data_IF_478237242470
#
_entry.id   IF_478237242470
#
_cell.length_a   1.000
_cell.length_b   1.000
_cell.length_c   1.000
_cell.angle_alpha   90.00
_cell.angle_beta   90.00
_cell.angle_gamma   90.00
#
_symmetry.space_group_name_H-M   'P 1'
#
loop_
_entity.id
_entity.type
_entity.pdbx_description
1 polymer ?
#
# COMPACT_ATOMS: atom_id res chain seq x y z
N UNK A 1 13.73 -1.77 2.35
CA UNK A 1 11.88 -1.15 3.21
C UNK A 1 12.07 -0.62 4.53
N UNK A 2 11.19 0.52 4.76
CA UNK A 2 11.10 1.24 5.68
C UNK A 2 11.12 0.25 7.06
N UNK A 3 12.55 0.26 8.26
CA UNK A 3 12.40 -0.69 9.45
C UNK A 3 11.57 0.29 10.59
N UNK A 4 11.68 1.56 10.58
CA UNK A 4 10.47 1.83 11.46
C UNK A 4 8.85 2.64 11.24
N UNK A 5 8.73 1.95 10.42
CA UNK A 5 7.28 2.45 9.78
C UNK A 5 6.02 1.44 10.27
N UNK A 6 6.56 0.65 10.55
CA UNK A 6 5.29 -0.08 12.06
C UNK A 6 5.60 -1.95 11.11
N UNK A 7 4.59 -2.45 10.95
CA UNK A 7 4.43 -4.17 10.88
C UNK A 7 3.63 -4.40 9.62
N UNK A 8 4.13 -3.27 8.79
CA UNK A 8 3.34 -3.65 6.69
C UNK A 8 2.02 -3.46 7.05
N UNK A 9 1.50 -4.53 6.41
CA UNK A 9 -0.06 -4.86 6.38
C UNK A 9 -0.87 -4.87 7.43
N UNK A 10 -0.59 -4.95 9.13
CA UNK A 10 -0.80 -5.46 10.11
C UNK A 10 -0.87 -4.15 10.80
N UNK A 11 -0.62 -2.37 10.13
CA UNK A 11 -0.80 -1.40 10.85
C UNK A 11 0.80 -0.80 10.65
N UNK A 12 0.78 0.52 11.12
CA UNK A 12 2.25 0.99 11.62
C UNK A 12 2.00 2.57 11.59
N UNK A 13 3.40 3.32 11.60
CA UNK A 13 3.41 4.99 11.89
C UNK A 13 3.34 5.82 11.29
N UNK A 14 2.21 7.03 11.11
CA UNK A 14 2.56 7.92 9.79
C UNK A 14 3.39 8.27 9.75
N UNK A 15 4.30 8.99 11.45
CA UNK A 15 5.02 9.82 10.88
C UNK A 15 6.64 9.07 10.29
N UNK A 16 6.73 7.75 10.91
CA UNK A 16 7.86 6.94 10.24
C UNK A 16 7.98 6.91 8.77
N UNK A 17 6.32 6.70 8.01
CA UNK A 17 6.35 6.99 6.49
C UNK A 17 7.32 7.92 5.94
N UNK A 18 6.65 9.39 6.98
CA UNK A 18 7.28 11.00 6.26
C UNK A 18 8.48 10.81 6.28
N UNK A 19 9.04 10.38 7.47
CA UNK A 19 10.27 10.52 7.72
C UNK A 19 10.89 9.98 6.99
N UNK A 20 10.66 8.49 6.27
CA UNK A 20 11.71 7.42 5.08
C UNK A 20 11.11 8.44 4.01
N UNK A 21 10.05 9.06 3.43
CA UNK A 21 10.27 9.83 2.26
C UNK A 21 10.93 10.68 2.02
N UNK A 22 11.04 11.53 3.39
CA UNK A 22 12.00 13.27 3.19
C UNK A 22 13.77 12.55 3.25
N UNK A 23 13.60 11.01 3.77
CA UNK A 23 15.59 10.42 4.00
C UNK A 23 15.80 9.92 2.60
N UNK A 24 14.47 9.16 2.12
CA UNK A 24 14.87 8.17 1.03
C UNK A 24 14.52 8.57 -0.11
N UNK A 25 12.91 9.13 -0.37
CA UNK A 25 12.65 9.16 -1.19
C UNK A 25 11.73 7.95 -1.35
N UNK A 26 10.29 7.91 -2.20
CA UNK A 26 9.90 6.77 -2.62
C UNK A 26 9.63 6.88 -3.88
N UNK A 27 9.52 5.62 -4.81
CA UNK A 27 9.26 5.33 -6.42
C UNK A 27 7.95 5.64 -7.19
N UNK A 28 7.96 6.21 -7.90
CA UNK A 28 6.64 6.32 -8.50
C UNK A 28 5.85 4.71 -9.11
N UNK A 29 4.14 4.40 -8.92
CA UNK A 29 4.11 3.20 -9.19
C UNK A 29 2.45 3.64 -9.07
N UNK A 30 1.79 3.04 -10.17
CA UNK A 30 -0.12 3.07 -10.40
C UNK A 30 -0.33 1.95 -9.11
N UNK A 31 -1.49 1.81 -10.00
CA UNK A 31 -2.69 0.63 -9.12
C UNK A 31 -2.23 -0.63 -9.57
N UNK A 32 -3.09 -1.36 -8.91
CA UNK A 32 -2.80 -3.15 -9.29
C UNK A 32 -2.95 -3.40 -10.76
N UNK A 33 -2.20 -4.29 -11.28
CA UNK A 33 -2.11 -4.39 -12.73
C UNK A 33 -1.71 -3.39 -13.45
N UNK A 34 -2.04 -2.39 -13.36
CA UNK A 34 -1.41 -1.09 -14.19
C UNK A 34 -0.49 -0.83 -14.92
N UNK A 35 1.08 -1.67 -14.74
CA UNK A 35 2.14 -1.65 -15.13
C UNK A 35 2.47 -0.06 -15.28
N UNK A 36 2.33 0.84 -14.52
CA UNK A 36 2.37 2.18 -14.27
C UNK A 36 3.30 2.37 -13.34
N UNK A 37 4.82 3.19 -13.40
CA UNK A 37 5.46 3.63 -12.37
C UNK A 37 6.55 2.39 -12.27
N UNK A 38 7.07 2.78 -11.48
CA UNK A 38 8.80 1.85 -11.14
C UNK A 38 8.03 0.78 -10.19
N UNK A 39 6.99 0.56 -9.03
CA UNK A 39 6.37 -0.10 -8.18
C UNK A 39 4.78 -0.06 -7.95
N UNK A 40 3.81 -0.60 -9.26
CA UNK A 40 3.20 -0.34 -8.74
C UNK A 40 2.16 -1.40 -7.94
N UNK A 41 1.06 -1.30 -7.35
CA UNK A 41 0.38 -1.79 -6.33
C UNK A 41 0.52 -3.41 -6.44
N UNK A 42 0.66 -4.12 -5.55
CA UNK A 42 0.70 -5.54 -5.32
C UNK A 42 -0.71 -6.03 -5.03
N UNK A 43 -1.72 -5.79 -3.87
CA UNK A 43 -2.55 -6.34 -3.61
C UNK A 43 -4.09 -5.38 -4.40
N UNK A 44 -5.13 -6.59 -4.94
CA UNK A 44 -5.96 -6.38 -5.82
C UNK A 44 -7.17 -5.41 -4.71
N UNK A 45 -8.19 -4.65 -5.90
CA UNK A 45 -9.24 -4.08 -5.09
C UNK A 45 -10.11 -4.99 -4.15
N UNK A 46 -10.75 -4.65 -3.20
CA UNK A 46 -11.83 -5.12 -2.87
C UNK A 46 -12.54 -4.48 -2.09
N UNK A 47 -13.91 -4.64 -2.01
CA UNK A 47 -15.13 -4.16 -1.49
C UNK A 47 -14.96 -3.77 0.00
N UNK A 48 -14.55 -3.11 0.71
CA UNK A 48 -15.11 -2.83 2.65
C UNK A 48 -15.89 -2.10 2.94
N UNK A 49 -16.59 -3.07 3.45
CA UNK A 49 -17.97 -2.60 3.98
C UNK A 49 -19.50 -1.89 3.63
N UNK A 50 -19.01 -2.17 1.80
CA UNK A 50 -20.16 -2.10 1.03
C UNK A 50 -20.76 -2.81 0.05
N UNK A 51 -21.58 -2.54 -1.26
CA UNK A 51 -22.49 -3.37 -1.58
C UNK A 51 -21.28 -4.04 -2.83
N UNK A 52 -21.70 -5.17 -3.18
CA UNK A 52 -20.73 -5.68 -4.22
C UNK A 52 -20.38 -5.25 -5.33
N UNK A 53 -19.35 -4.70 -5.83
CA UNK A 53 -18.74 -4.86 -7.23
C UNK A 53 -17.50 -5.44 -7.14
N UNK A 54 -16.83 -5.51 -6.21
CA UNK A 54 -15.42 -6.41 -6.29
C UNK A 54 -15.54 -7.19 -5.02
N UNK A 55 -14.83 -8.32 -5.17
CA UNK A 55 -14.27 -9.65 -4.30
C UNK A 55 -14.42 -9.05 -2.62
N UNK A 56 -14.41 -9.75 -1.83
CA UNK A 56 -14.76 -9.69 -0.82
C UNK A 56 -13.17 -9.26 -0.30
N UNK A 57 -12.84 -8.74 0.64
CA UNK A 57 -11.28 -8.28 1.47
C UNK A 57 -11.14 -9.87 1.67
N UNK A 58 -10.01 -9.97 1.47
CA UNK A 58 -9.24 -11.30 1.42
C UNK A 58 -8.50 -10.97 2.77
N UNK A 59 -8.75 -11.53 3.91
CA UNK A 59 -8.35 -11.31 5.31
C UNK A 59 -6.69 -12.43 5.12
N UNK A 60 -5.55 -12.07 4.65
CA UNK A 60 -4.07 -12.27 4.83
C UNK A 60 -3.46 -12.65 6.33
#
# INVERSE_FOLDING_TARGET
CCKTCGFGCNGGFPQGAWSYFKKTGLVTGGNYNSNEGCRPYSIAACDHHVNKTLPPVSLK
#
